data_IF_829157755185
#
_entry.id   IF_829157755185
#
_cell.length_a   1.000
_cell.length_b   1.000
_cell.length_c   1.000
_cell.angle_alpha   90.00
_cell.angle_beta   90.00
_cell.angle_gamma   90.00
#
_symmetry.space_group_name_H-M   'P 1'
#
loop_
_entity.id
_entity.type
_entity.pdbx_description
1 polymer ?
#
# COMPACT_ATOMS: atom_id res chain seq x y z
N UNK A 1 17.51 3.39 16.05
CA UNK A 1 16.09 3.57 15.36
C UNK A 1 15.80 3.86 13.87
N UNK A 2 15.36 2.89 13.14
CA UNK A 2 15.31 3.23 11.68
C UNK A 2 14.49 4.70 11.67
N UNK A 3 14.53 5.69 10.90
CA UNK A 3 14.46 6.78 10.52
C UNK A 3 12.87 6.74 10.05
N UNK A 4 11.97 5.67 9.67
CA UNK A 4 10.60 5.27 9.42
C UNK A 4 9.81 5.27 10.62
N UNK A 5 10.27 4.41 11.76
CA UNK A 5 9.97 4.16 12.84
C UNK A 5 9.70 5.92 13.64
N UNK A 6 10.88 6.31 13.86
CA UNK A 6 10.79 8.00 14.08
C UNK A 6 9.37 8.40 13.62
N UNK A 7 9.39 8.66 12.20
CA UNK A 7 8.16 9.37 11.73
C UNK A 7 6.73 8.24 12.07
N UNK A 8 6.55 7.49 12.71
CA UNK A 8 4.80 6.96 12.89
C UNK A 8 5.70 6.97 14.32
N UNK A 9 6.30 7.13 15.49
CA UNK A 9 6.30 7.80 16.80
C UNK A 9 5.51 9.19 16.44
N UNK A 10 5.99 9.94 16.07
CA UNK A 10 5.64 11.48 15.77
C UNK A 10 4.29 11.53 15.33
N UNK A 11 3.87 11.05 14.47
CA UNK A 11 3.02 10.50 13.48
C UNK A 11 2.46 11.91 12.41
N UNK A 12 1.22 11.78 12.01
CA UNK A 12 1.31 13.04 11.24
C UNK A 12 0.74 14.40 11.84
N UNK A 13 1.75 15.72 11.87
CA UNK A 13 1.62 16.69 12.43
C UNK A 13 1.98 17.00 14.44
N UNK A 14 2.71 15.23 14.28
CA UNK A 14 2.78 15.29 15.91
C UNK A 14 2.40 14.81 16.67
N UNK A 15 1.32 14.27 16.25
CA UNK A 15 0.06 13.95 16.66
C UNK A 15 0.19 12.67 18.00
N UNK A 16 0.89 11.58 17.76
CA UNK A 16 1.31 10.44 18.11
C UNK A 16 1.97 11.20 19.53
N UNK A 17 3.19 11.86 19.32
CA UNK A 17 3.92 12.30 20.43
C UNK A 17 3.17 13.00 21.18
N UNK A 18 1.95 13.80 20.52
CA UNK A 18 1.69 14.53 21.75
C UNK A 18 0.47 13.70 22.53
N UNK A 19 -0.05 12.42 22.00
CA UNK A 19 -0.78 11.73 23.02
C UNK A 19 -0.41 11.24 23.80
N UNK A 20 0.96 10.46 23.46
CA UNK A 20 1.77 10.11 24.49
C UNK A 20 2.11 10.62 25.52
N UNK A 21 2.72 12.25 25.30
CA UNK A 21 2.25 13.05 26.30
C UNK A 21 1.60 13.21 27.16
N UNK A 22 -0.09 13.44 26.23
CA UNK A 22 -0.92 13.96 27.22
C UNK A 22 -1.53 12.67 27.67
N UNK A 23 -1.48 11.70 27.47
CA UNK A 23 -1.81 10.30 28.49
C UNK A 23 -0.81 10.02 29.42
N UNK A 24 0.61 10.22 29.49
CA UNK A 24 1.20 9.51 30.17
C UNK A 24 2.19 10.79 31.41
N UNK A 25 1.68 11.98 31.09
CA UNK A 25 2.56 13.21 31.57
C UNK A 25 4.04 13.15 31.04
N UNK A 26 4.77 11.81 30.56
CA UNK A 26 5.97 12.37 30.05
C UNK A 26 6.12 13.10 28.80
N UNK A 27 7.39 13.42 28.71
CA UNK A 27 8.13 14.35 27.55
C UNK A 27 8.93 13.25 26.79
N UNK A 28 8.39 12.82 25.74
CA UNK A 28 9.31 12.25 24.65
C UNK A 28 10.21 13.26 23.67
N UNK A 29 11.39 13.29 23.40
CA UNK A 29 12.32 13.80 22.86
C UNK A 29 12.97 12.72 21.99
N UNK A 30 13.28 13.08 20.69
CA UNK A 30 13.82 12.48 19.67
C UNK A 30 14.49 13.23 18.22
N UNK A 31 15.88 12.62 18.94
CA UNK A 31 17.54 12.83 18.30
C UNK A 31 17.11 12.79 16.94
N UNK A 32 17.90 13.34 15.62
CA UNK A 32 17.92 13.28 14.41
C UNK A 32 19.06 11.90 14.22
N UNK A 33 19.57 11.55 15.26
CA UNK A 33 20.50 10.13 15.31
C UNK A 33 19.51 8.85 15.41
N UNK A 34 17.93 9.63 15.45
CA UNK A 34 17.30 7.97 15.17
C UNK A 34 17.33 7.95 17.23
N UNK A 35 17.97 8.72 18.23
CA UNK A 35 17.64 7.99 19.24
C UNK A 35 16.36 9.27 20.44
N UNK A 36 15.69 8.20 20.99
CA UNK A 36 14.57 8.34 21.59
C UNK A 36 14.81 8.95 22.87
N UNK A 37 14.66 9.29 23.42
CA UNK A 37 14.80 10.20 24.91
C UNK A 37 13.31 10.23 25.77
N UNK A 38 13.12 9.66 26.65
CA UNK A 38 11.37 9.45 27.33
C UNK A 38 12.32 10.33 28.57
N UNK A 39 11.68 11.37 28.94
CA UNK A 39 11.37 11.77 30.72
C UNK A 39 9.91 12.32 31.46
N UNK A 40 10.07 11.04 32.27
CA UNK A 40 8.93 11.07 33.21
C UNK A 40 9.08 11.35 34.29
N UNK A 41 7.70 11.74 34.86
CA UNK A 41 7.72 12.52 36.66
C UNK A 41 8.06 11.22 37.44
N UNK A 42 7.10 10.28 36.90
CA UNK A 42 6.96 9.24 37.60
C UNK A 42 7.78 7.55 37.10
N UNK A 43 7.86 6.30 37.81
CA UNK A 43 8.09 5.37 37.21
C UNK A 43 6.78 4.98 36.32
N UNK A 44 5.91 4.98 36.75
CA UNK A 44 4.34 4.43 36.31
C UNK A 44 4.41 5.28 34.94
N UNK A 45 4.34 6.68 34.84
CA UNK A 45 4.15 7.66 33.73
C UNK A 45 5.51 7.22 32.61
N UNK A 46 6.85 6.61 32.92
CA UNK A 46 7.66 6.45 32.12
C UNK A 46 7.67 4.47 31.58
N UNK A 47 6.83 3.63 32.50
CA UNK A 47 6.46 2.46 32.03
C UNK A 47 5.98 2.41 30.97
N UNK A 48 4.22 3.18 31.23
CA UNK A 48 3.48 3.25 30.20
C UNK A 48 3.74 4.51 28.86
N UNK A 49 4.55 5.38 28.76
CA UNK A 49 5.27 6.31 27.77
C UNK A 49 6.47 5.11 26.86
N UNK A 50 6.59 4.13 27.77
CA UNK A 50 7.55 3.12 26.89
C UNK A 50 6.65 2.01 25.86
N UNK A 51 5.56 1.31 26.76
CA UNK A 51 4.90 0.64 26.16
C UNK A 51 3.67 1.76 24.98
N UNK A 52 3.83 2.68 24.87
CA UNK A 52 2.97 3.42 23.95
C UNK A 52 4.14 3.41 22.76
N UNK A 53 5.16 4.01 23.17
CA UNK A 53 6.53 3.88 22.11
C UNK A 53 6.76 2.97 21.69
N UNK A 54 6.85 1.55 22.22
CA UNK A 54 6.78 0.53 21.28
C UNK A 54 5.81 0.09 21.01
N UNK A 55 4.75 0.50 21.39
CA UNK A 55 3.44 0.25 20.60
C UNK A 55 3.27 1.00 19.13
N UNK A 56 4.06 1.85 18.74
CA UNK A 56 4.05 2.55 17.68
C UNK A 56 5.46 2.51 16.84
N UNK A 57 5.96 1.33 17.36
CA UNK A 57 7.74 0.72 17.19
C UNK A 57 7.12 -0.49 16.22
N UNK A 58 6.16 -0.67 16.31
CA UNK A 58 5.41 -2.13 15.73
C UNK A 58 5.40 -2.07 14.17
N UNK A 59 5.90 -3.20 13.42
CA UNK A 59 5.71 -3.41 12.44
C UNK A 59 5.06 -4.25 12.10
N UNK A 60 4.16 -4.86 11.17
CA UNK A 60 3.54 -5.61 10.72
C UNK A 60 4.31 -6.82 10.28
N UNK A 61 4.44 -7.94 10.53
CA UNK A 61 4.63 -9.03 10.41
C UNK A 61 4.33 -9.63 8.77
N UNK A 62 5.33 -9.88 7.63
CA UNK A 62 5.00 -10.40 6.65
C UNK A 62 4.10 -11.71 6.65
N UNK A 63 3.11 -12.37 6.28
CA UNK A 63 2.21 -13.24 6.36
C UNK A 63 1.58 -13.45 7.87
N UNK A 64 1.45 -12.56 8.78
CA UNK A 64 0.85 -12.41 9.93
C UNK A 64 -0.79 -11.73 9.39
N UNK A 65 -1.67 -12.58 10.29
CA UNK A 65 -2.93 -12.21 10.04
C UNK A 65 -3.33 -11.07 10.91
N UNK A 66 -3.88 -9.61 10.68
CA UNK A 66 -4.68 -8.44 11.31
C UNK A 66 -5.95 -8.56 11.43
N UNK A 67 -6.18 -7.91 12.15
CA UNK A 67 -7.76 -6.96 12.37
C UNK A 67 -7.35 -5.86 12.17
N UNK A 68 -8.04 -5.32 10.98
CA UNK A 68 -8.06 -3.95 10.62
C UNK A 68 -9.38 -3.18 10.51
N UNK A 69 -9.19 -2.03 10.41
CA UNK A 69 -10.21 -1.13 10.07
C UNK A 69 -10.52 -0.89 8.51
N UNK A 70 -11.66 -0.95 7.55
CA UNK A 70 -11.65 -0.38 6.38
C UNK A 70 -11.66 1.03 7.00
N UNK A 71 -10.74 2.10 6.20
CA UNK A 71 -10.48 3.45 6.54
C UNK A 71 -11.00 3.92 5.47
N UNK A 72 -11.46 3.75 3.90
CA UNK A 72 -11.00 4.00 2.75
C UNK A 72 -11.54 2.52 1.41
N UNK A 73 -12.47 2.79 0.42
CA UNK A 73 -12.75 2.35 -0.41
C UNK A 73 -12.68 2.86 -1.30
N UNK A 74 -11.53 2.45 -2.59
CA UNK A 74 -10.89 2.83 -3.51
C UNK A 74 -11.76 1.58 -4.89
N UNK A 75 -11.94 2.22 -6.11
CA UNK A 75 -12.08 1.21 -7.32
C UNK A 75 -10.86 0.15 -7.75
N UNK A 76 -9.46 0.69 -6.91
CA UNK A 76 -8.70 -0.79 -7.23
C UNK A 76 -8.61 -1.33 -6.07
N UNK A 77 -9.42 -1.44 -4.77
CA UNK A 77 -9.31 -1.58 -3.59
C UNK A 77 -9.40 -1.16 -2.51
N UNK A 78 -9.83 -1.43 -1.05
CA UNK A 78 -9.98 -0.85 0.19
C UNK A 78 -8.09 -0.89 0.97
N UNK A 79 -8.31 0.34 1.50
CA UNK A 79 -7.48 0.86 2.69
C UNK A 79 -7.88 -0.01 3.97
N UNK A 80 -6.97 -0.52 4.38
CA UNK A 80 -7.52 -1.36 5.84
C UNK A 80 -6.11 -0.68 7.01
N UNK A 81 -6.57 -0.17 7.72
CA UNK A 81 -6.10 0.35 8.94
C UNK A 81 -5.70 -0.81 9.73
N UNK A 82 -4.39 -1.98 9.71
CA UNK A 82 -4.49 -2.74 10.43
C UNK A 82 -3.53 -2.76 12.05
N UNK A 83 -3.02 -1.61 12.38
CA UNK A 83 -2.21 -0.85 13.55
C UNK A 83 -2.23 0.50 13.36
N UNK A 84 -2.28 1.07 14.84
CA UNK A 84 -2.52 2.66 14.27
C UNK A 84 -1.70 3.30 13.68
N UNK A 85 -1.98 4.02 12.65
CA UNK A 85 -1.50 4.87 11.71
C UNK A 85 -0.53 3.54 10.63
N UNK A 86 -0.74 2.40 10.98
CA UNK A 86 0.26 1.42 9.70
C UNK A 86 -1.25 1.08 8.61
N UNK A 87 -1.06 1.64 7.36
CA UNK A 87 -2.76 1.21 6.49
C UNK A 87 -2.04 0.28 5.38
N UNK A 88 -2.73 -0.82 4.93
CA UNK A 88 -2.11 -1.72 4.78
C UNK A 88 -3.40 -1.51 3.18
N UNK A 89 -2.82 -1.81 2.17
CA UNK A 89 -3.69 -1.83 0.84
C UNK A 89 -4.35 -3.30 0.58
N UNK A 90 -5.46 -3.47 0.66
CA UNK A 90 -5.99 -4.47 0.25
C UNK A 90 -6.64 -4.73 -1.32
N UNK A 91 -5.89 -5.01 -2.62
CA UNK A 91 -5.99 -4.51 -4.11
C UNK A 91 -7.52 -5.47 -4.23
N UNK A 92 -8.06 -4.96 -5.12
CA UNK A 92 -9.91 -5.94 -5.33
C UNK A 92 -9.87 -6.84 -5.79
N UNK A 93 -8.80 -7.42 -6.22
CA UNK A 93 -8.75 -9.08 -6.39
C UNK A 93 -8.00 -9.97 -5.19
N UNK A 94 -7.94 -9.42 -4.24
CA UNK A 94 -6.95 -9.68 -2.72
C UNK A 94 -8.73 -10.13 -1.79
N UNK A 95 -9.50 -9.08 -1.98
CA UNK A 95 -10.62 -8.75 -1.39
C UNK A 95 -11.54 -10.12 -1.52
N UNK A 96 -11.62 -10.93 -2.02
CA UNK A 96 -12.50 -12.13 -1.98
C UNK A 96 -11.84 -13.62 -2.98
N UNK A 97 -12.14 -14.77 -2.72
CA UNK A 97 -11.59 -15.97 -2.98
C UNK A 97 -12.56 -15.81 -4.65
N UNK A 98 -13.48 -15.43 -4.76
CA UNK A 98 -14.26 -14.83 -6.48
C UNK A 98 -14.24 -13.37 -7.02
N UNK A 99 -13.94 -13.55 -8.00
CA UNK A 99 -13.82 -12.14 -8.72
C UNK A 99 -15.09 -11.35 -8.15
N UNK A 100 -14.28 -9.75 -7.56
CA UNK A 100 -15.03 -8.80 -7.02
C UNK A 100 -14.94 -7.62 -8.23
N UNK A 101 -16.66 -7.60 -8.65
CA UNK A 101 -16.30 -6.32 -9.52
C UNK A 101 -16.41 -4.83 -9.19
N UNK A 102 -16.64 -4.27 -7.94
CA UNK A 102 -16.05 -3.41 -7.08
C UNK A 102 -15.67 -3.25 -5.84
N UNK A 103 -14.89 -2.73 -5.17
CA UNK A 103 -14.70 -2.98 -4.00
C UNK A 103 -15.27 -2.49 -2.89
N UNK A 104 -16.77 -1.66 -3.17
CA UNK A 104 -17.13 -1.46 -2.08
C UNK A 104 -18.70 -2.60 -1.67
N UNK A 105 -18.56 -3.64 -2.96
CA UNK A 105 -19.50 -4.77 -2.41
C UNK A 105 -19.04 -5.42 -1.69
N UNK A 106 -17.79 -6.10 -1.39
CA UNK A 106 -17.25 -6.90 -0.35
C UNK A 106 -16.24 -6.17 0.88
N UNK A 107 -15.75 -4.16 0.73
CA UNK A 107 -15.59 -4.00 1.69
C UNK A 107 -16.42 -2.23 2.18
N UNK A 108 -16.71 -2.39 3.35
CA UNK A 108 -17.54 -1.12 3.78
C UNK A 108 -16.56 -0.16 4.51
N UNK A 109 -16.92 1.00 4.34
CA UNK A 109 -15.89 2.04 5.19
C UNK A 109 -16.05 1.98 6.80
N UNK A 110 -15.52 1.73 7.69
CA UNK A 110 -15.69 1.10 9.36
C UNK A 110 -15.86 0.07 9.49
N UNK A 111 -15.91 -1.10 8.30
CA UNK A 111 -15.81 -2.65 8.86
C UNK A 111 -14.70 -3.15 9.46
N UNK A 112 -14.92 -3.66 10.15
CA UNK A 112 -13.48 -4.90 10.57
C UNK A 112 -13.24 -5.71 9.94
N UNK A 113 -11.91 -6.06 9.21
CA UNK A 113 -11.84 -6.75 8.34
C UNK A 113 -10.24 -7.75 8.51
N UNK A 114 -10.37 -9.06 8.67
CA UNK A 114 -9.17 -9.67 8.99
C UNK A 114 -8.52 -9.93 7.45
N UNK A 115 -6.99 -9.48 7.68
CA UNK A 115 -6.86 -9.97 6.35
C UNK A 115 -4.87 -10.22 6.73
N UNK A 116 -4.06 -10.79 6.10
CA UNK A 116 -3.14 -10.94 5.79
C UNK A 116 -2.42 -10.27 5.49
N UNK A 117 -0.87 -10.06 5.61
CA UNK A 117 -0.05 -9.11 5.49
C UNK A 117 1.01 -9.83 3.88
N UNK A 118 1.13 -9.56 3.32
CA UNK A 118 1.22 -10.39 1.89
C UNK A 118 2.93 -9.78 1.58
N UNK A 119 3.16 -8.19 1.67
CA UNK A 119 4.37 -7.48 1.24
C UNK A 119 4.39 -6.25 1.66
N UNK A 120 5.39 -6.19 2.24
CA UNK A 120 6.01 -4.67 2.34
C UNK A 120 7.05 -4.24 1.98
N UNK A 121 6.95 -2.86 1.29
CA UNK A 121 7.82 -2.28 0.90
C UNK A 121 7.63 -0.76 1.26
N UNK A 122 8.88 -0.76 2.92
CA UNK A 122 8.73 0.28 3.05
C UNK A 122 7.53 1.03 3.82
N UNK A 123 6.78 1.99 3.37
CA UNK A 123 5.51 2.40 3.57
C UNK A 123 4.74 1.92 2.89
N UNK A 124 4.66 1.41 2.40
CA UNK A 124 3.20 0.82 1.24
C UNK A 124 3.02 -0.93 2.03
N UNK A 125 2.25 -1.04 2.46
CA UNK A 125 2.06 -2.58 2.99
C UNK A 125 0.42 -3.59 2.02
N UNK A 126 0.99 -4.33 1.39
CA UNK A 126 -0.23 -4.84 0.89
C UNK A 126 -0.69 -6.16 1.96
N UNK A 127 -1.84 -6.37 1.71
CA UNK A 127 -2.53 -7.03 2.60
C UNK A 127 -3.64 -8.04 1.80
N UNK A 128 -4.06 -9.09 1.80
CA UNK A 128 -5.01 -9.63 1.31
C UNK A 128 -5.71 -10.69 2.22
N UNK A 129 -7.11 -10.10 2.61
CA UNK A 129 -8.50 -10.92 2.75
C UNK A 129 -8.44 -12.66 1.98
N UNK A 130 -8.54 -12.52 0.79
CA UNK A 130 -8.47 -13.58 0.04
C UNK A 130 -7.26 -14.91 0.83
N UNK A 131 -6.81 -14.62 0.89
CA UNK A 131 -5.47 -15.45 1.68
C UNK A 131 -5.94 -15.85 3.11
N UNK A 132 -6.66 -15.52 3.77
CA UNK A 132 -7.06 -15.42 5.00
C UNK A 132 -8.53 -16.60 4.41
N UNK A 133 -9.06 -15.89 3.76
CA UNK A 133 -10.60 -16.78 3.25
C UNK A 133 -9.99 -18.06 2.76
N UNK A 134 -8.87 -18.67 2.09
CA UNK A 134 -8.06 -19.82 1.65
C UNK A 134 -7.71 -20.11 2.58
N UNK A 135 -7.06 -19.68 4.01
CA UNK A 135 -6.48 -20.38 5.14
C UNK A 135 -8.11 -21.20 5.87
N UNK A 136 -8.99 -20.26 6.48
CA UNK A 136 -10.34 -20.64 6.53
C UNK A 136 -10.66 -22.41 5.91
N UNK A 137 -10.58 -22.19 4.90
CA UNK A 137 -10.71 -23.47 4.05
C UNK A 137 -9.49 -24.33 3.90
N UNK A 138 -8.77 -24.60 4.77
CA UNK A 138 -7.62 -25.01 4.66
C UNK A 138 -6.26 -25.41 3.56
N UNK A 139 -6.56 -24.07 2.42
CA UNK A 139 -5.89 -24.18 1.78
C UNK A 139 -4.26 -23.07 2.18
N UNK A 140 -3.83 -23.69 2.07
CA UNK A 140 -2.13 -23.12 2.49
C UNK A 140 -2.14 -21.58 1.56
N UNK A 141 -2.08 -20.75 2.20
CA UNK A 141 -1.57 -19.31 1.10
C UNK A 141 0.20 -19.55 0.43
N UNK A 142 -0.05 -19.27 -0.56
CA UNK A 142 1.48 -18.66 -0.83
C UNK A 142 1.62 -17.71 -1.62
N UNK A 143 3.23 -17.28 -1.06
CA UNK A 143 3.59 -15.68 -1.87
C UNK A 143 3.33 -15.53 -3.15
N UNK A 144 3.25 -16.77 -3.74
CA UNK A 144 2.92 -16.41 -5.25
C UNK A 144 1.93 -16.72 -5.83
N UNK A 145 0.78 -16.68 -5.11
CA UNK A 145 -0.67 -16.69 -6.05
C UNK A 145 -0.91 -15.16 -5.47
N UNK A 146 -0.09 -14.01 -4.76
CA UNK A 146 -0.10 -12.44 -5.09
C UNK A 146 0.64 -11.89 -6.20
N UNK A 147 1.49 -12.73 -6.60
CA UNK A 147 2.14 -12.58 -7.88
C UNK A 147 0.93 -12.00 -9.41
N UNK A 148 1.07 -10.60 -9.44
CA UNK A 148 0.48 -9.98 -11.00
C UNK A 148 0.98 -10.91 -11.78
N UNK A 149 0.03 -11.77 -12.70
CA UNK A 149 0.53 -12.02 -13.78
C UNK A 149 1.21 -11.29 -14.76
N UNK A 150 2.49 -11.74 -14.54
CA UNK A 150 3.50 -11.18 -15.39
C UNK A 150 3.10 -10.14 -16.62
N UNK A 151 3.07 -9.07 -16.85
CA UNK A 151 2.44 -7.76 -17.66
C UNK A 151 3.27 -8.61 -19.07
N UNK A 152 2.68 -9.48 -19.94
CA UNK A 152 3.18 -10.10 -20.99
C UNK A 152 3.44 -8.76 -21.67
N UNK A 153 5.20 -8.98 -21.92
CA UNK A 153 5.55 -7.45 -23.05
C UNK A 153 4.88 -7.77 -24.06
N UNK A 154 3.71 -5.69 -24.16
CA UNK A 154 2.96 -5.92 -25.72
C UNK A 154 4.22 -6.68 -26.43
N UNK A 155 4.06 -7.16 -27.24
CA UNK A 155 4.81 -8.10 -28.37
C UNK A 155 5.22 -6.57 -29.14
N UNK A 156 6.04 -6.29 -29.09
CA UNK A 156 7.02 -5.20 -30.61
C UNK A 156 6.23 -6.55 -31.81
N UNK A 157 5.11 -6.05 -32.25
CA UNK A 157 4.55 -6.44 -33.35
C UNK A 157 4.79 -5.71 -34.42
N UNK A 158 5.38 -6.37 -35.28
CA UNK A 158 5.01 -5.47 -36.39
C UNK A 158 5.73 -4.17 -37.04
N UNK A 159 6.35 -3.73 -36.47
CA UNK A 159 7.07 -2.91 -38.05
C UNK A 159 7.87 -3.18 -39.21
N UNK A 160 7.51 -3.80 -39.96
CA UNK A 160 7.44 -4.57 -40.76
C UNK A 160 6.52 -5.12 -41.76
N UNK A 161 6.06 -3.79 -42.76
CA UNK A 161 4.86 -3.70 -43.72
C UNK A 161 5.54 -2.38 -44.35
N UNK A 162 6.33 -1.70 -44.94
CA UNK A 162 6.85 -0.67 -45.98
C UNK A 162 7.15 -1.44 -47.22
N UNK A 163 5.81 -2.04 -47.86
CA UNK A 163 5.92 -2.47 -48.90
C UNK A 163 6.43 -1.34 -49.87
N UNK A 164 7.20 -1.10 -51.04
CA UNK A 164 7.70 -1.02 -52.03
C UNK A 164 6.35 -0.83 -52.79
N UNK A 165 6.10 0.14 -53.20
CA UNK A 165 5.25 0.89 -54.50
C UNK A 165 5.91 1.84 -55.14
N UNK A 166 7.00 1.76 -55.94
CA UNK A 166 6.33 1.67 -57.30
C UNK A 166 6.10 2.88 -58.01
N UNK A 167 7.31 3.35 -58.32
CA UNK A 167 7.39 4.12 -59.14
C UNK A 167 6.46 3.90 -60.79
N UNK A 168 5.70 5.46 -61.08
CA UNK A 168 5.21 5.87 -62.07
C UNK A 168 5.07 6.99 -62.32
N UNK A 169 5.93 7.37 -63.23
CA UNK A 169 6.12 8.77 -63.83
C UNK A 169 5.13 8.58 -64.96
N UNK A 170 4.70 9.92 -64.90
CA UNK A 170 4.41 10.59 -66.30
C UNK A 170 3.96 11.82 -66.13
N UNK A 171 4.80 12.89 -66.59
CA UNK A 171 4.44 13.61 -67.75
C UNK A 171 3.10 13.92 -68.73
N UNK A 172 3.37 15.25 -68.30
CA UNK A 172 2.13 16.07 -68.82
C UNK A 172 1.65 17.14 -68.26
N UNK A 173 1.55 18.64 -68.94
CA UNK A 173 2.05 19.33 -69.61
C UNK A 173 1.82 20.98 -69.37
N UNK A 174 2.93 21.62 -70.12
CA UNK A 174 2.82 22.95 -69.78
C UNK A 174 1.44 23.58 -70.63
N UNK A 175 0.34 24.47 -70.45
CA UNK A 175 -0.15 25.04 -71.46
C UNK A 175 -0.35 26.60 -70.28
N UNK A 176 -0.16 27.78 -71.17
CA UNK A 176 -0.31 28.73 -71.29
C UNK A 176 -1.20 30.03 -70.89
N UNK A 177 -0.60 31.62 -70.79
CA UNK A 177 -1.12 32.28 -69.58
C UNK A 177 -1.93 32.85 -71.46
N UNK A 178 -3.43 33.33 -70.92
CA UNK A 178 -4.17 34.50 -71.60
C UNK A 178 -5.13 35.08 -70.93
N UNK A 179 -5.02 36.17 -71.05
CA UNK A 179 -5.13 37.54 -70.75
C UNK A 179 -6.10 38.32 -70.04
#
# INVERSE_FOLDING_TARGET
MNPEVIRMIIGPGGKNIKAITAATGASVDIEDSGRISIFAPTAESMEQAKELVQYYDQRPDLGKNYMGKVRKVLEIGAIVEIMPNVEALVHISQLDTSRVAQASDVAHLGEDMLVKVIEINGDRIRASRKAVLLEEQGIEWKPEDTARPARTPRGEGDRDHRGDRGDRGERRERRPRRD
#
